data_IF_164360661976
#
_entry.id   IF_164360661976
#
_cell.length_a   1.000
_cell.length_b   1.000
_cell.length_c   1.000
_cell.angle_alpha   90.00
_cell.angle_beta   90.00
_cell.angle_gamma   90.00
#
_symmetry.space_group_name_H-M   'P 1'
#
loop_
_entity.id
_entity.type
_entity.pdbx_description
1 polymer ?
#
# COMPACT_ATOMS: atom_id res chain seq x y z
N UNK A 1 9.43 -87.96 27.76
CA UNK A 1 9.73 -88.50 25.95
C UNK A 1 10.45 -87.43 24.94
N UNK A 2 12.10 -87.15 24.99
CA UNK A 2 12.70 -86.95 24.04
C UNK A 2 12.67 -85.03 24.20
N UNK A 3 13.59 -84.31 24.47
CA UNK A 3 14.97 -83.84 23.67
C UNK A 3 14.89 -82.52 23.15
N UNK A 4 14.98 -81.64 23.68
CA UNK A 4 16.66 -80.90 23.69
C UNK A 4 17.39 -80.13 22.04
N UNK A 5 17.22 -79.04 21.69
CA UNK A 5 18.06 -78.24 21.16
C UNK A 5 17.42 -76.70 20.34
N UNK A 6 18.07 -75.59 21.04
CA UNK A 6 19.01 -74.63 19.68
C UNK A 6 19.05 -74.53 18.67
N UNK A 7 19.04 -73.77 17.97
CA UNK A 7 19.80 -72.45 17.94
C UNK A 7 19.46 -71.70 16.66
N UNK A 8 19.52 -70.01 16.59
CA UNK A 8 19.08 -69.99 15.38
C UNK A 8 20.13 -69.29 14.54
N UNK A 9 20.27 -69.10 13.04
CA UNK A 9 20.76 -68.47 12.11
C UNK A 9 20.18 -68.86 10.69
N UNK A 10 21.02 -67.47 9.62
CA UNK A 10 20.93 -67.82 8.11
C UNK A 10 19.46 -66.68 7.86
N UNK A 11 20.10 -64.82 7.26
CA UNK A 11 20.24 -64.85 6.11
C UNK A 11 20.06 -65.14 4.92
N UNK A 12 20.11 -64.01 3.78
CA UNK A 12 19.67 -63.90 2.92
C UNK A 12 18.09 -63.86 1.97
N UNK A 13 17.65 -62.96 1.56
CA UNK A 13 18.04 -62.42 0.37
C UNK A 13 16.73 -62.49 -0.93
N UNK A 14 15.66 -62.10 -1.84
CA UNK A 14 15.42 -61.89 -2.84
C UNK A 14 14.69 -63.31 -3.16
N UNK A 15 13.20 -62.57 -3.40
CA UNK A 15 12.19 -62.93 -4.79
C UNK A 15 10.76 -62.86 -4.15
N UNK A 16 9.80 -62.12 -5.00
CA UNK A 16 9.78 -61.47 -6.33
C UNK A 16 8.53 -60.86 -6.02
N UNK A 17 8.37 -60.08 -7.18
CA UNK A 17 7.20 -59.64 -7.92
C UNK A 17 6.15 -59.51 -6.71
N UNK A 18 5.70 -57.96 -6.62
CA UNK A 18 3.70 -57.63 -6.59
C UNK A 18 4.40 -56.51 -7.48
N UNK A 19 4.02 -56.39 -8.61
CA UNK A 19 4.07 -55.76 -10.04
C UNK A 19 2.21 -55.54 -9.86
N UNK A 20 1.54 -54.26 -9.72
CA UNK A 20 0.39 -53.64 -10.15
C UNK A 20 -0.99 -53.39 -9.31
N UNK A 21 -0.82 -52.22 -9.02
CA UNK A 21 -2.02 -51.58 -9.46
C UNK A 21 -1.89 -50.01 -9.24
N UNK A 22 -1.72 -49.16 -10.36
CA UNK A 22 -1.71 -48.13 -9.98
C UNK A 22 -2.87 -47.15 -9.56
N UNK A 23 -3.19 -46.28 -8.26
CA UNK A 23 -3.78 -45.76 -8.19
C UNK A 23 -2.90 -44.63 -7.35
N UNK A 24 -2.17 -43.43 -8.37
CA UNK A 24 -1.61 -42.90 -7.85
C UNK A 24 -2.81 -41.42 -7.20
N UNK A 25 -2.80 -41.79 -5.93
CA UNK A 25 -2.71 -40.69 -5.12
C UNK A 25 -2.10 -39.13 -5.67
N UNK A 26 -2.66 -38.71 -6.55
CA UNK A 26 -2.87 -37.21 -6.56
C UNK A 26 -2.93 -36.25 -5.73
N UNK A 27 -2.21 -36.33 -4.42
CA UNK A 27 -2.64 -34.76 -3.73
C UNK A 27 -2.12 -33.62 -4.63
N UNK A 28 -2.81 -32.73 -5.05
CA UNK A 28 -3.26 -31.72 -5.33
C UNK A 28 -2.67 -30.99 -4.34
N UNK A 29 -1.46 -30.72 -4.61
CA UNK A 29 -0.41 -29.51 -3.79
C UNK A 29 -1.70 -28.71 -4.03
N UNK A 30 -2.18 -27.64 -2.77
CA UNK A 30 -2.96 -26.53 -2.51
C UNK A 30 -2.27 -25.49 -3.31
N UNK A 31 -2.44 -24.95 -3.89
CA UNK A 31 -1.88 -23.85 -4.73
C UNK A 31 -1.52 -23.04 -3.40
N UNK A 32 -0.27 -22.65 -2.74
CA UNK A 32 0.01 -21.70 -2.19
C UNK A 32 -0.50 -20.62 -2.24
N UNK A 33 -1.53 -20.28 -2.11
CA UNK A 33 -1.86 -18.15 -2.38
C UNK A 33 -0.25 -17.57 -1.94
N UNK A 34 0.36 -17.48 -2.80
CA UNK A 34 1.58 -16.84 -2.12
C UNK A 34 0.72 -14.91 -2.02
N UNK A 35 0.73 -15.07 -0.34
CA UNK A 35 1.31 -13.81 -0.13
C UNK A 35 2.11 -13.03 -0.01
N UNK A 36 2.40 -12.73 -1.38
CA UNK A 36 3.39 -11.68 -1.76
C UNK A 36 3.48 -10.79 -0.63
N UNK A 37 4.29 -10.66 -0.12
CA UNK A 37 4.68 -9.22 0.28
C UNK A 37 4.79 -7.87 -0.76
N UNK A 38 3.42 -7.37 -0.96
CA UNK A 38 3.79 -6.48 -1.92
C UNK A 38 4.67 -5.24 -1.42
N UNK A 39 5.61 -4.99 -1.68
CA UNK A 39 6.28 -4.18 -0.78
C UNK A 39 5.66 -2.38 -1.73
N UNK A 40 4.69 -2.26 -1.26
CA UNK A 40 3.59 -1.12 -1.77
C UNK A 40 4.48 0.04 -1.61
N UNK A 41 4.93 0.99 -2.44
CA UNK A 41 5.48 1.95 -2.38
C UNK A 41 4.68 2.75 -2.23
N UNK A 42 3.42 2.83 -1.69
CA UNK A 42 2.54 3.97 -1.03
C UNK A 42 1.71 3.20 -0.20
N UNK A 43 2.78 3.70 0.84
CA UNK A 43 2.49 3.24 2.43
C UNK A 43 1.29 3.69 3.28
N UNK A 44 1.38 2.58 3.90
CA UNK A 44 -0.31 2.98 4.71
C UNK A 44 -0.03 3.99 5.90
N UNK A 45 -0.70 4.98 6.33
CA UNK A 45 -0.55 5.22 7.47
C UNK A 45 -0.64 4.94 8.88
N UNK A 46 0.43 4.78 9.80
CA UNK A 46 0.19 3.81 11.23
C UNK A 46 0.36 4.55 12.09
N UNK A 47 0.74 6.17 11.89
CA UNK A 47 0.25 7.24 13.12
C UNK A 47 0.42 8.59 13.04
N UNK A 48 -0.92 9.26 12.42
CA UNK A 48 -1.00 10.79 12.02
C UNK A 48 -0.69 11.28 12.99
N UNK A 49 -0.12 11.71 14.44
CA UNK A 49 0.69 12.64 14.75
C UNK A 49 2.46 12.36 14.37
N UNK A 50 2.49 11.29 13.65
CA UNK A 50 3.84 11.37 13.22
C UNK A 50 4.22 11.96 11.95
N UNK A 51 2.91 11.54 11.01
CA UNK A 51 3.12 12.20 9.67
C UNK A 51 2.87 14.21 9.80
N UNK A 52 1.70 14.01 10.59
CA UNK A 52 1.55 15.66 10.83
C UNK A 52 3.50 15.97 11.45
N UNK A 53 3.98 15.79 12.63
CA UNK A 53 5.20 16.04 12.88
C UNK A 53 6.03 16.43 11.55
N UNK A 54 6.09 15.21 10.73
CA UNK A 54 6.77 14.95 9.32
C UNK A 54 6.50 16.43 8.39
N UNK A 55 5.29 16.24 8.19
CA UNK A 55 4.70 17.70 7.54
C UNK A 55 4.75 18.77 8.14
N UNK A 56 4.93 18.92 9.14
CA UNK A 56 5.17 20.87 9.67
C UNK A 56 6.83 21.13 9.50
N UNK A 57 7.54 19.61 9.91
CA UNK A 57 9.06 19.88 9.64
C UNK A 57 9.45 20.19 7.93
N UNK A 58 8.73 19.51 7.36
CA UNK A 58 9.05 19.43 5.52
C UNK A 58 8.55 20.77 5.20
N UNK A 59 7.38 21.00 5.82
CA UNK A 59 6.69 22.32 4.82
C UNK A 59 5.61 21.31 3.84
N UNK A 60 5.47 20.32 4.26
CA UNK A 60 4.41 19.71 2.67
C UNK A 60 2.77 19.44 3.39
N UNK A 61 2.19 19.45 2.36
CA UNK A 61 0.93 19.03 2.26
C UNK A 61 1.04 17.42 2.70
N UNK A 62 -0.51 16.70 3.08
CA UNK A 62 -0.56 15.59 3.23
C UNK A 62 -1.36 14.97 2.40
N UNK A 63 -1.14 13.83 1.66
CA UNK A 63 -2.57 13.37 0.85
C UNK A 63 -2.78 11.72 1.34
N UNK A 64 -3.78 11.64 1.84
CA UNK A 64 -4.42 10.56 2.55
C UNK A 64 -5.60 10.17 1.45
N UNK A 65 -4.88 8.91 0.63
CA UNK A 65 -6.08 8.19 0.27
C UNK A 65 -6.84 7.32 1.07
N UNK A 66 -8.09 7.18 1.25
CA UNK A 66 -9.34 6.56 2.01
C UNK A 66 -9.89 5.22 0.82
N UNK A 67 -9.34 4.15 1.37
CA UNK A 67 -9.18 2.97 0.50
C UNK A 67 -9.74 1.99 1.31
N UNK A 68 -10.35 0.74 0.80
CA UNK A 68 -10.20 -0.90 0.58
C UNK A 68 -9.99 -1.53 0.14
N UNK A 69 -9.32 -3.25 0.55
CA UNK A 69 -9.01 -4.12 -0.37
C UNK A 69 -10.27 -4.85 -1.38
N UNK A 70 -10.93 -4.82 -1.15
CA UNK A 70 -12.39 -5.53 -1.57
C UNK A 70 -12.82 -4.26 -3.16
N UNK A 71 -12.19 -3.15 -2.85
CA UNK A 71 -12.62 -1.95 -3.60
C UNK A 71 -11.58 -2.07 -5.20
N UNK A 72 -12.46 -2.68 -6.41
CA UNK A 72 -11.45 -2.45 -7.65
C UNK A 72 -10.97 -0.91 -7.95
N UNK A 73 -11.80 -0.10 -7.78
CA UNK A 73 -11.52 1.40 -8.14
C UNK A 73 -10.42 1.83 -7.31
N UNK A 74 -9.75 1.57 -6.25
CA UNK A 74 -9.01 1.37 -5.10
C UNK A 74 -7.62 1.37 -5.94
N UNK A 75 -7.74 -0.16 -5.87
CA UNK A 75 -6.87 -0.85 -6.80
C UNK A 75 -6.31 -0.10 -7.93
N UNK A 76 -7.43 0.05 -9.30
CA UNK A 76 -6.93 1.01 -10.39
C UNK A 76 -6.35 2.70 -9.91
N UNK A 77 -6.40 3.10 -9.40
CA UNK A 77 -6.08 4.28 -8.74
C UNK A 77 -4.81 4.20 -8.37
N UNK A 78 -4.51 2.85 -7.28
CA UNK A 78 -3.57 2.59 -7.03
C UNK A 78 -2.62 2.00 -7.78
N UNK A 79 -2.59 1.41 -9.02
CA UNK A 79 -1.89 0.77 -9.48
C UNK A 79 -1.28 1.89 -10.58
N UNK A 80 -1.94 2.58 -11.11
CA UNK A 80 -2.33 3.23 -12.27
C UNK A 80 -1.41 4.51 -11.97
N UNK A 81 -1.88 5.36 -10.93
CA UNK A 81 -1.36 6.52 -10.27
C UNK A 81 -0.56 6.92 -9.12
N UNK A 82 -1.02 6.34 -7.84
CA UNK A 82 -0.06 6.30 -6.62
C UNK A 82 0.75 5.87 -6.94
N UNK A 83 1.20 4.42 -6.91
CA UNK A 83 2.27 3.74 -6.91
C UNK A 83 3.24 4.47 -7.78
N UNK A 84 3.11 4.74 -9.17
CA UNK A 84 4.28 4.93 -9.60
C UNK A 84 4.39 6.49 -9.24
N UNK A 85 3.63 7.26 -9.26
CA UNK A 85 3.83 8.43 -8.27
C UNK A 85 5.16 8.44 -7.05
N UNK A 86 4.50 7.40 -6.17
CA UNK A 86 5.24 7.18 -5.22
C UNK A 86 6.88 6.58 -5.40
N UNK A 87 7.04 5.55 -6.32
CA UNK A 87 7.66 4.94 -6.88
C UNK A 87 8.82 5.90 -7.68
N UNK A 88 8.66 6.91 -8.45
CA UNK A 88 9.11 8.05 -8.82
C UNK A 88 10.09 9.04 -8.13
N UNK A 89 10.38 8.81 -6.92
CA UNK A 89 10.93 9.59 -6.28
C UNK A 89 11.26 10.80 -6.23
N UNK A 90 9.63 11.64 -6.58
CA UNK A 90 9.74 12.88 -7.06
C UNK A 90 8.77 13.43 -5.93
N UNK A 91 7.63 12.44 -5.48
CA UNK A 91 6.85 13.24 -4.84
C UNK A 91 6.75 12.64 -3.36
N UNK A 92 6.48 11.79 -3.05
CA UNK A 92 6.66 11.03 -1.34
C UNK A 92 7.73 11.49 -0.66
N UNK A 93 7.82 12.84 0.26
CA UNK A 93 8.42 13.28 1.33
C UNK A 93 9.32 14.65 0.63
N UNK A 94 8.71 15.05 -0.43
CA UNK A 94 9.69 15.82 -1.33
C UNK A 94 8.53 17.18 -2.04
N UNK A 95 7.70 16.56 -2.36
CA UNK A 95 6.51 17.44 -2.78
C UNK A 95 5.35 17.22 -2.25
N UNK A 96 4.88 15.97 -1.67
CA UNK A 96 3.88 15.87 -0.67
C UNK A 96 4.00 14.75 0.06
N UNK A 97 3.60 14.49 1.61
CA UNK A 97 3.41 13.37 1.98
C UNK A 97 2.23 12.05 1.66
N UNK A 98 2.69 11.18 1.22
CA UNK A 98 1.79 10.27 0.32
C UNK A 98 1.12 9.02 1.56
N UNK A 99 -0.06 8.73 1.88
CA UNK A 99 -0.25 7.43 2.59
C UNK A 99 -1.62 7.11 2.33
N UNK A 100 -1.66 6.42 2.49
CA UNK A 100 -3.60 5.09 2.27
C UNK A 100 -3.57 4.73 3.65
N UNK A 101 -5.27 4.93 3.46
CA UNK A 101 -5.97 4.73 4.75
C UNK A 101 -7.09 3.22 4.42
N UNK A 102 -6.57 2.25 4.48
CA UNK A 102 -7.46 0.95 4.96
C UNK A 102 -8.92 1.23 5.42
N UNK A 103 -10.03 1.49 5.07
CA UNK A 103 -10.68 1.50 6.24
C UNK A 103 -11.89 0.47 6.57
N UNK A 104 -11.22 -0.73 6.15
CA UNK A 104 -11.32 -2.27 5.84
C UNK A 104 -10.09 -2.71 6.91
N UNK A 105 -9.47 -2.59 7.34
CA UNK A 105 -8.30 -2.78 8.36
C UNK A 105 -8.79 -2.50 9.43
N UNK A 106 -8.46 -3.81 10.54
CA UNK A 106 -8.98 -3.72 11.76
C UNK A 106 -7.67 -2.63 12.87
N UNK A 107 -6.69 -2.62 12.26
CA UNK A 107 -5.53 -2.23 13.01
C UNK A 107 -5.99 -0.80 13.12
N UNK A 108 -6.06 -0.23 14.62
CA UNK A 108 -6.11 1.32 14.92
C UNK A 108 -4.68 2.36 15.19
N UNK A 109 -4.66 3.23 14.68
CA UNK A 109 -3.71 3.83 14.84
C UNK A 109 -4.14 5.70 15.01
N UNK A 110 -2.88 5.84 16.14
CA UNK A 110 -2.69 7.31 16.47
C UNK A 110 -3.43 8.22 15.61
N UNK A 111 -4.55 8.85 15.96
CA UNK A 111 -4.98 10.72 15.24
C UNK A 111 -3.97 11.51 15.64
N UNK A 112 -4.24 12.57 15.17
CA UNK A 112 -3.50 14.10 15.65
C UNK A 112 -2.73 13.90 16.98
N UNK A 113 -3.70 13.84 17.74
CA UNK A 113 -3.98 14.18 19.13
C UNK A 113 -2.91 12.87 19.90
N UNK A 114 -2.70 11.92 18.97
CA UNK A 114 -2.19 10.52 19.62
C UNK A 114 -3.34 9.20 20.23
N UNK A 115 -4.78 9.73 20.15
CA UNK A 115 -5.71 9.30 20.71
C UNK A 115 -5.89 7.92 19.40
N UNK A 116 -5.80 6.46 19.74
CA UNK A 116 -6.35 5.71 19.04
C UNK A 116 -7.43 5.39 18.54
N UNK A 117 -7.63 5.68 16.90
CA UNK A 117 -9.06 5.77 16.00
C UNK A 117 -9.21 4.72 15.08
N UNK A 118 -10.02 4.15 14.63
CA UNK A 118 -10.63 3.06 14.22
C UNK A 118 -10.71 3.56 12.94
N UNK A 119 -10.20 3.35 11.63
CA UNK A 119 -9.93 3.63 10.60
C UNK A 119 -11.56 3.98 9.87
N UNK A 120 -11.82 2.73 9.81
CA UNK A 120 -13.70 2.80 9.26
C UNK A 120 -14.63 4.14 9.99
N UNK A 121 -14.59 4.16 11.07
CA UNK A 121 -15.33 5.09 11.97
C UNK A 121 -14.54 6.91 11.83
N UNK A 122 -13.54 6.85 11.79
CA UNK A 122 -12.67 7.92 10.97
C UNK A 122 -13.09 8.77 9.92
N UNK A 123 -13.04 7.21 9.01
CA UNK A 123 -13.28 7.69 7.60
C UNK A 123 -14.96 8.26 7.24
N UNK A 124 -16.40 7.39 8.10
CA UNK A 124 -17.17 7.86 8.16
C UNK A 124 -17.66 9.23 8.78
N UNK A 125 -16.93 9.67 9.52
CA UNK A 125 -17.11 11.07 10.59
C UNK A 125 -16.41 12.41 9.45
N UNK A 126 -15.38 12.01 8.55
CA UNK A 126 -15.15 12.68 7.39
C UNK A 126 -15.75 12.67 6.28
N UNK A 127 -16.69 12.05 6.40
CA UNK A 127 -17.38 11.31 4.92
C UNK A 127 -16.43 11.21 3.44
N UNK A 128 -15.34 10.17 3.69
CA UNK A 128 -14.61 9.34 3.12
C UNK A 128 -14.93 7.59 3.35
N UNK A 129 -15.82 7.46 3.59
CA UNK A 129 -16.10 6.50 3.52
C UNK A 129 -16.79 5.38 2.05
N UNK A 130 -17.04 6.57 0.95
CA UNK A 130 -16.88 6.40 -0.49
C UNK A 130 -15.84 6.16 -1.09
N UNK A 131 -15.17 4.64 -1.26
CA UNK A 131 -13.62 4.36 -1.90
C UNK A 131 -13.27 4.64 -2.98
N UNK A 132 -13.10 5.01 -3.76
CA UNK A 132 -11.29 5.94 -3.11
C UNK A 132 -11.88 7.31 -3.22
N UNK A 133 -11.35 7.89 -1.66
CA UNK A 133 -11.66 9.13 -1.29
C UNK A 133 -10.04 9.74 -1.02
N UNK A 134 -9.45 10.76 -2.00
CA UNK A 134 -8.02 11.20 -1.68
C UNK A 134 -8.49 12.51 -0.88
N UNK A 135 -7.86 12.98 0.33
CA UNK A 135 -7.99 14.34 0.91
C UNK A 135 -6.65 15.03 1.05
N UNK A 136 -6.45 16.30 0.98
CA UNK A 136 -5.35 16.66 0.90
C UNK A 136 -5.63 17.84 2.24
N UNK A 137 -4.49 17.61 3.31
CA UNK A 137 -4.57 18.37 4.41
C UNK A 137 -3.08 18.86 4.95
N UNK A 138 -3.22 19.11 5.98
CA UNK A 138 -2.18 20.22 6.43
C UNK A 138 -1.63 19.08 7.56
N UNK A 139 -0.60 19.66 8.51
CA UNK A 139 -0.11 18.91 9.81
C UNK A 139 -0.35 18.72 11.06
N UNK A 140 -1.76 19.20 10.77
CA UNK A 140 -3.30 19.19 11.80
C UNK A 140 -4.37 18.20 11.85
N UNK A 141 -4.21 17.84 10.51
CA UNK A 141 -5.72 16.69 9.78
C UNK A 141 -6.61 18.00 9.04
N UNK A 142 -6.23 19.54 8.90
CA UNK A 142 -7.54 20.45 8.65
C UNK A 142 -6.70 19.82 6.77
N UNK A 143 -8.18 20.01 6.41
CA UNK A 143 -8.17 20.21 4.82
C UNK A 143 -7.62 21.52 4.12
N UNK A 144 -6.61 21.62 3.06
CA UNK A 144 -6.16 22.71 2.74
C UNK A 144 -6.30 22.60 1.23
N UNK A 145 -6.94 21.57 0.43
CA UNK A 145 -7.43 21.80 -1.15
C UNK A 145 -8.34 20.62 -1.36
N UNK A 146 -9.43 20.79 -2.36
CA UNK A 146 -10.35 20.09 -2.69
C UNK A 146 -9.87 18.77 -2.69
N UNK A 147 -10.86 17.89 -1.94
CA UNK A 147 -10.79 16.18 -1.92
C UNK A 147 -11.15 15.76 -3.13
N UNK A 148 -10.74 14.35 -3.52
CA UNK A 148 -11.04 13.61 -4.57
C UNK A 148 -12.08 12.71 -4.55
N UNK A 149 -13.28 12.43 -4.74
CA UNK A 149 -14.57 11.06 -4.45
C UNK A 149 -14.45 10.52 -5.50
N UNK A 150 -14.07 9.33 -5.98
CA UNK A 150 -14.06 8.11 -6.74
C UNK A 150 -12.64 8.53 -7.61
N UNK A 151 -12.90 7.88 -8.78
CA UNK A 151 -11.83 8.27 -10.21
C UNK A 151 -12.75 9.06 -11.14
N UNK A 152 -13.09 10.49 -11.49
CA UNK A 152 -13.54 11.27 -12.52
C UNK A 152 -13.21 10.84 -13.72
N UNK A 153 -11.75 10.74 -13.77
CA UNK A 153 -10.77 10.41 -14.84
C UNK A 153 -9.83 10.06 -14.60
N UNK A 154 -9.35 8.43 -15.10
CA UNK A 154 -7.96 7.71 -14.48
C UNK A 154 -6.97 9.04 -15.01
N UNK A 155 -7.19 9.28 -16.71
CA UNK A 155 -6.25 9.57 -17.19
C UNK A 155 -5.17 11.31 -16.79
N UNK A 156 -6.65 11.69 -16.63
CA UNK A 156 -6.21 13.12 -15.76
C UNK A 156 -6.49 13.28 -14.57
N UNK A 157 -6.17 11.57 -13.29
CA UNK A 157 -6.04 11.99 -12.08
C UNK A 157 -4.91 12.41 -11.17
N UNK A 158 -3.23 12.14 -11.97
CA UNK A 158 -2.32 12.73 -11.68
C UNK A 158 -2.46 14.07 -12.10
N UNK A 159 -2.67 15.24 -12.75
CA UNK A 159 -3.12 16.43 -12.82
C UNK A 159 -3.98 17.26 -12.05
N UNK A 160 -5.09 16.51 -11.85
CA UNK A 160 -5.70 16.64 -10.54
C UNK A 160 -5.04 17.02 -9.05
N UNK A 161 -4.60 15.74 -9.03
CA UNK A 161 -3.24 15.69 -7.80
C UNK A 161 -2.63 16.97 -8.09
N UNK A 162 -1.41 17.12 -8.83
CA UNK A 162 -0.95 18.53 -9.18
C UNK A 162 -1.23 19.66 -9.05
N UNK A 163 -2.72 19.99 -9.34
CA UNK A 163 -3.89 21.06 -9.25
C UNK A 163 -3.75 21.33 -7.69
N UNK A 164 -4.16 20.03 -6.97
CA UNK A 164 -4.93 20.47 -5.60
C UNK A 164 -3.14 20.12 -4.68
N UNK A 165 -2.20 19.85 -5.25
CA UNK A 165 -0.99 20.09 -4.33
C UNK A 165 -0.85 21.33 -4.02
N UNK A 166 -1.00 22.16 -5.72
CA UNK A 166 -0.89 23.89 -5.85
C UNK A 166 -1.64 24.40 -4.60
N UNK A 167 -3.23 24.14 -4.92
CA UNK A 167 -3.88 24.82 -4.05
C UNK A 167 -3.84 24.66 -2.30
N UNK A 168 -3.22 23.33 -1.74
CA UNK A 168 -2.68 23.30 -1.10
C UNK A 168 -1.57 24.08 -0.11
N UNK A 169 -0.48 24.17 -1.30
CA UNK A 169 0.55 25.17 -1.02
C UNK A 169 -0.13 26.69 -0.87
N UNK A 170 -1.15 27.17 -1.59
CA UNK A 170 -1.49 28.53 -1.55
C UNK A 170 -2.45 28.35 -0.14
N UNK A 171 -3.24 27.65 0.34
CA UNK A 171 -3.82 27.26 1.58
C UNK A 171 -3.51 27.61 2.62
N UNK A 172 -1.98 26.88 2.88
CA UNK A 172 -0.86 26.64 3.71
C UNK A 172 -0.15 27.69 3.65
N UNK A 173 0.06 29.24 3.13
CA UNK A 173 0.85 30.05 2.56
C UNK A 173 2.31 29.51 2.19
N UNK A 174 2.36 28.58 1.92
CA UNK A 174 3.93 28.20 1.11
C UNK A 174 4.38 28.48 -0.41
N UNK A 175 5.63 29.18 -0.53
CA UNK A 175 6.08 29.56 -1.80
C UNK A 175 6.72 28.48 -2.58
N UNK A 176 5.48 27.57 -2.65
CA UNK A 176 6.06 26.40 -3.68
C UNK A 176 4.99 25.97 -4.73
N UNK A 177 5.43 25.82 -5.84
CA UNK A 177 4.73 24.93 -6.29
C UNK A 177 5.59 23.86 -7.20
N UNK A 178 4.40 23.20 -8.20
CA UNK A 178 4.87 21.94 -9.19
C UNK A 178 4.22 22.20 -10.27
N UNK A 179 4.54 21.90 -11.51
CA UNK A 179 3.80 21.84 -12.39
C UNK A 179 3.03 20.93 -12.98
N UNK A 180 2.21 21.07 -13.82
CA UNK A 180 0.68 20.82 -13.87
C UNK A 180 0.09 19.22 -14.31
N UNK A 181 1.74 18.20 -14.62
CA UNK A 181 1.83 16.88 -14.81
C UNK A 181 3.29 16.37 -13.97
N UNK A 182 2.85 15.31 -14.32
CA UNK A 182 4.43 14.24 -13.98
C UNK A 182 5.79 14.24 -14.66
N UNK A 183 5.32 14.17 -16.19
CA UNK A 183 6.30 14.18 -17.08
C UNK A 183 6.94 15.82 -17.09
N UNK A 184 6.46 16.85 -16.99
CA UNK A 184 6.71 18.31 -16.54
C UNK A 184 7.46 18.45 -15.13
N UNK A 185 7.20 17.44 -14.17
CA UNK A 185 8.27 17.38 -12.69
C UNK A 185 9.09 16.91 -13.39
N UNK A 186 9.34 16.04 -13.87
CA UNK A 186 10.70 15.16 -13.90
C UNK A 186 11.80 16.25 -14.57
N UNK A 187 10.51 16.64 -15.87
CA UNK A 187 12.12 17.48 -16.48
C UNK A 187 12.56 18.32 -15.94
N UNK A 188 11.67 19.63 -15.01
CA UNK A 188 12.29 20.52 -14.47
C UNK A 188 13.07 19.97 -13.44
N UNK A 189 12.66 18.75 -12.45
CA UNK A 189 13.91 17.83 -11.46
C UNK A 189 15.40 17.42 -11.95
N UNK A 190 15.01 17.47 -13.21
CA UNK A 190 16.22 17.23 -14.24
C UNK A 190 17.33 17.97 -14.48
N UNK A 191 16.40 18.80 -15.12
CA UNK A 191 17.12 20.57 -15.58
C UNK A 191 18.12 20.96 -14.23
N UNK A 192 17.62 20.96 -12.86
CA UNK A 192 17.72 21.52 -11.88
C UNK A 192 18.85 20.81 -11.81
N UNK A 193 19.50 19.23 -12.01
CA UNK A 193 20.10 18.31 -11.43
C UNK A 193 21.01 18.38 -12.36
N UNK A 194 21.40 18.65 -13.72
CA UNK A 194 22.38 19.33 -14.59
C UNK A 194 23.16 20.66 -14.45
N UNK A 195 22.21 21.59 -14.21
CA UNK A 195 22.43 22.85 -13.27
C UNK A 195 23.10 23.11 -12.33
N UNK A 196 23.85 22.19 -11.61
CA UNK A 196 24.62 22.22 -10.17
C UNK A 196 25.81 21.39 -10.68
#
# INVERSE_FOLDING_TARGET
>A
MKTIFSSPLFFLVLLGLIIGVLLTNHSVSAQSKTTGTHNSYFKEAWDLQQIGTLSKQKNLPIMLMFGAEYCEYCKLLIEEVLEPMALSGLYDEKVIIMRHIGVDEPKRIPDWNGHLIKKSQWAYQLNADLTPTVLFVNSTGKEVAPRIIGIPEITLYASLIHQNINTAYQNMGLEKYIPATPELLYLQTNENSRAK
#
